data_IF_576684766583
#
_entry.id   IF_576684766583
#
_cell.length_a   1.000
_cell.length_b   1.000
_cell.length_c   1.000
_cell.angle_alpha   90.00
_cell.angle_beta   90.00
_cell.angle_gamma   90.00
#
_symmetry.space_group_name_H-M   'P 1'
#
loop_
_entity.id
_entity.type
_entity.pdbx_description
1 polymer ?
#
# COMPACT_ATOMS: atom_id res chain seq x y z
N UNK A 1 10.53 4.15 -10.50
CA UNK A 1 10.44 4.69 -9.01
C UNK A 1 9.90 3.83 -8.57
N UNK A 2 10.49 2.93 -8.11
CA UNK A 2 10.13 1.48 -7.45
C UNK A 2 9.51 2.45 -6.01
N UNK A 3 8.43 1.91 -5.99
CA UNK A 3 7.58 2.17 -4.83
C UNK A 3 7.70 1.02 -3.69
N UNK A 4 8.88 0.61 -3.67
CA UNK A 4 9.45 -0.68 -2.61
C UNK A 4 9.17 -1.06 -1.23
N UNK A 5 9.20 0.26 -0.77
CA UNK A 5 8.79 0.36 1.05
C UNK A 5 7.68 0.34 1.23
N UNK A 6 6.49 0.88 -0.15
CA UNK A 6 5.13 0.15 -0.14
C UNK A 6 4.65 -0.93 -0.42
N UNK A 7 5.10 -1.98 -1.07
CA UNK A 7 5.61 -3.39 -1.28
C UNK A 7 5.46 -4.15 -0.14
N UNK A 8 6.58 -3.78 0.58
CA UNK A 8 7.31 -4.08 2.16
C UNK A 8 5.91 -4.17 3.31
N UNK A 9 5.60 -2.80 3.18
CA UNK A 9 4.15 -2.54 3.46
C UNK A 9 3.13 -3.07 3.90
N UNK A 10 2.99 -3.41 1.95
CA UNK A 10 1.26 -3.83 2.00
C UNK A 10 1.76 -5.34 2.43
N UNK A 11 3.17 -6.11 2.23
CA UNK A 11 3.65 -8.19 2.02
C UNK A 11 3.41 -8.16 3.61
N UNK A 12 3.23 -7.26 4.66
CA UNK A 12 3.59 -7.53 6.68
C UNK A 12 2.29 -7.74 6.48
N UNK A 13 2.05 -8.73 7.82
CA UNK A 13 1.10 -9.35 8.06
C UNK A 13 0.04 -8.29 9.26
N UNK A 14 -1.08 -8.51 9.27
CA UNK A 14 -2.26 -7.35 9.63
C UNK A 14 -1.72 -7.54 11.61
N UNK A 15 -0.87 -8.69 12.22
CA UNK A 15 -0.45 -8.97 12.99
C UNK A 15 0.81 -7.69 13.56
N UNK A 16 1.18 -6.96 12.46
CA UNK A 16 2.00 -5.86 13.26
C UNK A 16 1.27 -4.33 13.07
N UNK A 17 0.08 -4.27 12.82
CA UNK A 17 -0.94 -3.65 12.21
C UNK A 17 -1.96 -2.53 14.23
N UNK A 18 -1.53 -3.14 15.32
CA UNK A 18 -1.75 -2.85 16.47
C UNK A 18 -0.89 -2.79 17.20
N UNK A 19 -1.10 -1.52 17.55
CA UNK A 19 -0.16 -0.65 19.35
C UNK A 19 1.75 -0.61 19.36
N UNK A 20 1.56 0.31 19.71
CA UNK A 20 2.98 0.27 20.47
C UNK A 20 4.51 0.42 19.52
N UNK A 21 5.54 1.53 18.95
CA UNK A 21 6.32 1.67 18.82
C UNK A 21 7.53 0.61 18.37
N UNK A 22 7.25 -0.36 18.03
CA UNK A 22 8.17 -1.02 17.32
C UNK A 22 7.52 -2.25 16.37
N UNK A 23 7.70 -2.32 15.18
CA UNK A 23 8.79 -2.76 14.33
C UNK A 23 8.58 -1.81 12.66
N UNK A 24 7.46 -1.31 12.65
CA UNK A 24 7.32 -0.40 11.13
C UNK A 24 7.02 0.70 10.92
N UNK A 25 7.61 1.59 11.76
CA UNK A 25 7.62 3.50 11.54
C UNK A 25 8.06 3.47 10.57
N UNK A 26 9.26 3.05 10.08
CA UNK A 26 10.20 3.90 9.27
C UNK A 26 9.23 2.90 8.09
N UNK A 27 9.16 1.67 7.75
CA UNK A 27 8.65 1.18 6.09
C UNK A 27 7.13 2.33 5.87
N UNK A 28 6.87 2.45 7.14
CA UNK A 28 5.31 3.03 6.85
C UNK A 28 5.78 4.44 6.34
N UNK A 29 6.75 4.99 7.18
CA UNK A 29 7.07 6.71 7.17
C UNK A 29 7.96 6.86 5.30
N UNK A 30 8.41 5.77 5.44
CA UNK A 30 9.11 5.94 4.00
C UNK A 30 8.14 5.69 2.62
N UNK A 31 7.09 4.20 2.57
CA UNK A 31 6.05 4.39 1.79
C UNK A 31 4.79 5.55 2.05
N UNK A 32 5.09 6.35 2.75
CA UNK A 32 4.24 7.73 3.16
C UNK A 32 4.90 8.61 2.67
N UNK A 33 6.15 9.19 2.53
CA UNK A 33 7.00 9.83 1.83
C UNK A 33 7.15 9.37 0.88
N UNK A 34 7.33 8.63 0.02
CA UNK A 34 7.03 7.91 -1.70
C UNK A 34 5.72 8.87 -2.29
N UNK A 35 4.45 7.99 -1.50
CA UNK A 35 3.28 8.24 -1.91
C UNK A 35 3.26 10.23 -1.65
N UNK A 36 3.48 10.81 -0.40
CA UNK A 36 3.58 11.79 -0.68
C UNK A 36 4.08 13.00 -1.80
N UNK A 37 5.23 12.61 -2.63
CA UNK A 37 6.08 13.04 -3.67
C UNK A 37 4.43 12.84 -4.86
N UNK A 38 4.01 12.48 -5.17
CA UNK A 38 2.15 12.14 -5.80
C UNK A 38 1.81 13.40 -5.24
N UNK A 39 1.73 14.41 -6.40
CA UNK A 39 1.57 15.63 -6.00
C UNK A 39 -0.52 15.44 -6.26
N UNK A 40 -0.56 14.85 -7.10
CA UNK A 40 -2.13 14.78 -7.54
C UNK A 40 -2.58 13.55 -6.83
N UNK A 41 -3.89 14.02 -5.82
CA UNK A 41 -4.60 13.20 -5.20
C UNK A 41 -4.93 12.01 -6.02
N UNK A 42 -5.66 11.87 -7.07
CA UNK A 42 -5.94 11.10 -8.06
C UNK A 42 -4.89 9.86 -8.21
N UNK A 43 -3.07 10.74 -8.46
CA UNK A 43 -2.64 10.04 -8.80
C UNK A 43 -2.23 8.85 -7.60
N UNK A 44 -2.22 9.43 -6.73
CA UNK A 44 -2.03 8.49 -5.15
C UNK A 44 -2.65 7.20 -5.09
N UNK A 45 -4.41 7.11 -6.14
CA UNK A 45 -4.32 5.56 -5.33
C UNK A 45 -3.91 4.92 -6.64
N UNK A 46 -3.68 5.65 -8.33
CA UNK A 46 -3.21 4.91 -9.07
C UNK A 46 -2.00 4.59 -8.80
N UNK A 47 -0.31 4.82 -7.87
CA UNK A 47 0.47 4.61 -7.59
C UNK A 47 0.55 3.66 -6.37
N UNK A 48 -0.93 3.95 -5.60
CA UNK A 48 -0.47 2.32 -4.46
C UNK A 48 -1.36 1.50 -5.64
N UNK A 49 -2.09 1.15 -6.43
CA UNK A 49 -2.63 0.19 -7.44
C UNK A 49 -1.62 -0.37 -8.10
N UNK A 50 -0.37 0.10 -8.47
CA UNK A 50 0.92 -0.03 -9.17
C UNK A 50 1.38 -0.98 -8.26
N UNK A 51 1.75 -0.57 -6.99
CA UNK A 51 2.33 -1.13 -5.91
C UNK A 51 1.69 -2.76 -6.05
N UNK A 52 0.43 -2.26 -5.44
CA UNK A 52 0.07 -3.78 -5.42
C UNK A 52 0.27 -4.80 -6.28
N UNK A 53 -0.02 -4.36 -7.99
CA UNK A 53 0.25 -4.93 -8.92
C UNK A 53 1.72 -5.88 -8.92
N UNK A 54 2.42 -4.82 -8.69
CA UNK A 54 4.61 -5.09 -8.34
C UNK A 54 4.38 -5.97 -7.56
N UNK A 55 3.30 -5.87 -6.34
CA UNK A 55 3.33 -7.19 -5.03
C UNK A 55 3.04 -8.18 -5.17
N UNK A 56 2.07 -8.48 -6.38
CA UNK A 56 1.51 -9.92 -7.00
C UNK A 56 2.87 -10.00 -8.13
N UNK A 57 3.14 -10.00 -8.74
CA UNK A 57 4.78 -10.52 -9.09
C UNK A 57 5.64 -11.23 -8.15
N UNK A 58 6.05 -9.95 -7.13
CA UNK A 58 6.65 -10.42 -6.84
C UNK A 58 6.82 -11.37 -5.42
N UNK A 59 5.58 -11.86 -5.15
CA UNK A 59 4.99 -12.85 -4.37
C UNK A 59 5.09 -13.99 -4.87
N UNK A 60 5.48 -13.96 -6.36
CA UNK A 60 5.73 -15.50 -7.36
C UNK A 60 6.98 -16.38 -6.61
N UNK A 61 8.20 -15.29 -6.23
CA UNK A 61 9.51 -15.76 -5.98
C UNK A 61 9.65 -16.15 -4.43
N UNK A 62 8.53 -16.11 -3.35
CA UNK A 62 8.59 -16.74 -2.27
C UNK A 62 8.30 -15.91 -1.47
N UNK A 63 7.41 -14.91 -1.18
CA UNK A 63 6.90 -14.12 -0.40
C UNK A 63 5.79 -14.82 0.34
N UNK A 64 5.37 -14.23 1.53
CA UNK A 64 4.52 -14.56 2.57
C UNK A 64 3.23 -14.46 1.76
N UNK A 65 2.61 -15.25 1.13
CA UNK A 65 0.78 -15.46 0.96
C UNK A 65 0.10 -14.95 1.56
N UNK A 66 -0.24 -13.94 1.66
CA UNK A 66 -0.85 -13.07 2.34
C UNK A 66 -2.09 -12.84 1.64
N UNK A 67 -3.54 -12.79 2.33
CA UNK A 67 -5.00 -12.97 1.99
C UNK A 67 -4.54 -11.77 0.78
N UNK A 68 -5.39 -11.93 -0.34
CA UNK A 68 -5.29 -10.66 -1.49
C UNK A 68 -6.32 -9.61 -0.93
N UNK A 69 -7.55 -10.03 -0.42
CA UNK A 69 -8.44 -8.73 0.69
C UNK A 69 -7.52 -8.37 1.64
N UNK A 70 -6.63 -9.34 2.09
CA UNK A 70 -6.06 -8.02 3.24
C UNK A 70 -5.07 -7.03 2.84
N UNK A 71 -4.21 -7.53 1.85
CA UNK A 71 -3.44 -6.63 1.19
C UNK A 71 -4.07 -5.44 0.90
N UNK A 72 -5.51 -5.68 -0.17
CA UNK A 72 -6.28 -4.26 -0.46
C UNK A 72 -6.68 -3.95 0.08
N UNK A 73 -7.41 -4.26 1.29
CA UNK A 73 -8.08 -2.80 2.31
C UNK A 73 -6.83 -2.53 2.94
N UNK A 74 -5.38 -2.94 3.17
CA UNK A 74 -4.53 -1.96 4.09
C UNK A 74 -3.71 -0.70 2.50
N UNK A 75 -4.19 -1.30 1.71
CA UNK A 75 -3.78 -0.15 0.54
C UNK A 75 -5.09 0.83 0.40
N UNK A 76 -6.21 0.44 0.50
CA UNK A 76 -7.47 1.44 0.58
C UNK A 76 -7.47 2.28 1.38
N UNK A 77 -6.74 2.06 2.84
CA UNK A 77 -6.59 2.84 3.97
C UNK A 77 -5.28 3.33 4.11
N UNK A 78 -4.31 2.84 3.21
CA UNK A 78 -3.36 3.55 2.96
C UNK A 78 -2.81 5.61 2.66
N UNK A 79 -3.47 5.95 2.68
CA UNK A 79 -3.62 7.09 2.58
C UNK A 79 -3.92 7.83 3.57
N UNK A 80 -5.54 7.65 4.42
CA UNK A 80 -5.64 7.87 5.74
C UNK A 80 -4.47 7.48 6.97
N UNK A 81 -3.94 6.24 6.83
CA UNK A 81 -2.01 5.66 7.61
C UNK A 81 -1.97 6.89 7.55
N UNK A 82 -1.27 7.57 5.99
CA UNK A 82 -0.40 8.63 5.88
C UNK A 82 -0.72 10.06 6.04
N UNK A 83 -2.19 10.35 6.51
CA UNK A 83 -2.68 11.48 6.48
C UNK A 83 -2.44 12.34 5.32
N UNK A 84 -2.59 11.72 4.27
CA UNK A 84 -2.90 12.51 2.79
C UNK A 84 -4.88 11.97 1.85
N UNK A 85 -4.66 12.95 1.46
CA UNK A 85 -6.21 13.04 0.66
C UNK A 85 -5.29 12.21 -0.91
N UNK A 86 -6.90 11.29 -1.32
CA UNK A 86 -8.04 10.95 -0.84
C UNK A 86 -7.89 10.17 0.13
N UNK A 87 -8.34 10.03 1.36
CA UNK A 87 -8.18 9.43 2.93
C UNK A 87 -8.39 8.01 2.40
N UNK A 88 -9.36 7.32 1.65
CA UNK A 88 -9.47 6.50 0.87
C UNK A 88 -9.55 6.24 -0.37
N UNK A 89 -9.00 5.11 -0.79
CA UNK A 89 -8.78 5.11 -2.26
C UNK A 89 -9.51 3.54 -2.42
N UNK A 90 -10.61 3.31 -3.89
CA UNK A 90 -11.27 2.07 -4.05
C UNK A 90 -10.41 1.19 -4.69
N UNK A 91 -9.77 0.46 -4.46
CA UNK A 91 -9.21 -0.60 -4.55
C UNK A 91 -10.29 -2.10 -4.86
N UNK A 92 -10.60 -2.07 -6.06
CA UNK A 92 -10.71 -3.59 -6.67
C UNK A 92 -9.76 -4.29 -6.90
N UNK A 93 -10.31 -5.35 -6.71
CA UNK A 93 -9.62 -7.00 -7.17
C UNK A 93 -9.38 -6.77 -8.51
N UNK A 94 -10.38 -6.41 -9.26
CA UNK A 94 -10.21 -5.94 -10.23
C UNK A 94 -8.93 -4.67 -10.84
N UNK A 95 -8.01 -4.13 -10.95
CA UNK A 95 -7.13 -3.42 -11.53
C UNK A 95 -8.15 -2.38 -13.20
N UNK A 96 -9.69 -2.07 -12.65
CA UNK A 96 -10.23 -1.28 -13.71
C UNK A 96 -10.86 0.14 -13.09
N UNK A 97 -9.98 0.71 -13.75
CA UNK A 97 -10.45 2.42 -13.70
C UNK A 97 -11.69 2.44 -13.30
N UNK A 98 -12.29 3.89 -12.75
CA UNK A 98 -13.59 4.63 -12.80
C UNK A 98 -13.54 5.24 -14.34
N UNK A 99 -14.34 5.42 -14.90
CA UNK A 99 -15.45 5.74 -16.65
C UNK A 99 -15.13 4.96 -16.98
#
# INVERSE_FOLDING_TARGET
>A
MSMEPCLIYLNLPFSCYKQDYGCMGRVTQQCCQQLKKVNNPECRCEAIRQTIKQMQNDAEDGGVQQNQQEVIEKAQKLPSTCGMEPQLCQISQQGDSSV
#
